data_IF_792461780908
#
_entry.id   IF_792461780908
#
_cell.length_a   1.000
_cell.length_b   1.000
_cell.length_c   1.000
_cell.angle_alpha   90.00
_cell.angle_beta   90.00
_cell.angle_gamma   90.00
#
_symmetry.space_group_name_H-M   'P 1'
#
loop_
_entity.id
_entity.type
_entity.pdbx_description
1 polymer ?
#
# COMPACT_ATOMS: atom_id res chain seq x y z
N UNK A 1 -37.89 1.56 17.17
CA UNK A 1 -37.61 0.65 17.61
C UNK A 1 -37.76 0.34 19.22
N UNK A 2 -38.17 -0.69 19.49
CA UNK A 2 -38.70 -1.14 21.19
C UNK A 2 -37.38 -0.82 21.60
N UNK A 3 -36.96 -0.32 22.93
CA UNK A 3 -35.52 -0.66 23.62
C UNK A 3 -35.23 -1.96 23.77
N UNK A 4 -33.78 -2.48 23.63
CA UNK A 4 -34.12 -3.82 24.14
C UNK A 4 -33.85 -3.94 25.70
N UNK A 5 -34.82 -5.43 26.10
CA UNK A 5 -34.70 -5.30 27.51
C UNK A 5 -33.37 -5.07 28.26
N UNK A 6 -33.83 -4.78 29.75
CA UNK A 6 -32.35 -4.42 30.35
C UNK A 6 -31.64 -5.97 30.34
N UNK A 7 -30.35 -6.22 30.44
CA UNK A 7 -29.87 -7.26 30.82
C UNK A 7 -30.06 -8.21 31.86
N UNK A 8 -30.45 -9.67 31.86
CA UNK A 8 -31.04 -10.52 32.85
C UNK A 8 -29.86 -9.67 34.22
N UNK A 9 -30.32 -10.12 35.49
CA UNK A 9 -29.56 -9.88 36.14
C UNK A 9 -28.61 -10.98 36.27
N UNK A 10 -27.43 -10.82 36.91
CA UNK A 10 -26.50 -12.08 37.23
C UNK A 10 -27.07 -13.43 37.99
N UNK A 11 -26.62 -14.25 37.34
CA UNK A 11 -26.92 -15.25 37.95
C UNK A 11 -26.09 -16.01 39.39
N UNK A 12 -26.70 -16.02 40.68
CA UNK A 12 -26.50 -16.33 41.97
C UNK A 12 -25.41 -17.35 41.86
N UNK A 13 -23.71 -17.05 42.39
CA UNK A 13 -23.24 -18.29 42.32
C UNK A 13 -23.76 -19.09 43.71
N UNK A 14 -23.30 -20.20 43.16
CA UNK A 14 -23.77 -21.62 43.79
C UNK A 14 -22.63 -22.36 44.55
N UNK A 15 -22.35 -22.45 45.80
CA UNK A 15 -21.74 -23.29 46.29
C UNK A 15 -21.28 -24.62 45.84
N UNK A 16 -20.57 -25.59 46.49
CA UNK A 16 -20.13 -27.06 45.98
C UNK A 16 -21.48 -27.91 46.55
N UNK A 17 -22.44 -27.77 47.31
CA UNK A 17 -23.50 -27.70 47.70
C UNK A 17 -24.57 -27.59 46.94
N UNK A 18 -24.50 -26.48 46.12
CA UNK A 18 -25.35 -26.07 45.32
C UNK A 18 -26.34 -24.73 45.99
N UNK A 19 -25.91 -24.48 47.39
CA UNK A 19 -26.74 -23.32 47.66
C UNK A 19 -26.13 -21.78 47.35
N UNK A 20 -26.83 -20.84 47.18
CA UNK A 20 -26.35 -19.79 46.99
C UNK A 20 -25.57 -19.29 47.79
N UNK A 21 -24.30 -18.84 47.01
CA UNK A 21 -23.62 -17.53 48.13
C UNK A 21 -23.90 -16.38 48.67
N UNK A 22 -24.06 -15.94 50.19
CA UNK A 22 -24.26 -15.19 50.03
C UNK A 22 -23.47 -14.24 49.67
N UNK A 23 -23.71 -13.10 48.65
CA UNK A 23 -22.79 -11.81 48.67
C UNK A 23 -21.63 -11.48 49.95
N UNK A 24 -20.33 -11.13 49.74
CA UNK A 24 -19.79 -10.97 50.90
C UNK A 24 -20.37 -9.73 51.45
N UNK A 25 -20.47 -9.79 53.25
CA UNK A 25 -20.83 -8.47 53.33
C UNK A 25 -19.87 -7.47 53.56
N UNK A 26 -20.40 -6.35 52.86
CA UNK A 26 -19.86 -5.25 52.88
C UNK A 26 -18.63 -4.41 53.94
N UNK A 27 -17.35 -5.11 54.25
CA UNK A 27 -16.51 -4.58 54.58
C UNK A 27 -16.86 -3.28 55.02
N UNK A 28 -17.25 -2.51 56.75
CA UNK A 28 -17.16 -1.57 56.55
C UNK A 28 -15.81 -0.95 58.03
N UNK A 29 -15.30 0.30 57.64
CA UNK A 29 -14.59 0.77 58.49
C UNK A 29 -14.97 0.67 59.77
N UNK A 30 -14.00 1.54 60.95
CA UNK A 30 -14.62 2.08 62.04
C UNK A 30 -15.69 2.63 62.75
N UNK A 31 -15.64 3.78 61.58
CA UNK A 31 -16.79 4.56 61.29
C UNK A 31 -18.18 4.20 61.00
N UNK A 32 -18.01 3.22 60.05
CA UNK A 32 -19.26 2.23 59.75
C UNK A 32 -19.48 2.21 58.43
N UNK A 33 -18.23 3.25 57.52
CA UNK A 33 -18.58 3.35 56.05
C UNK A 33 -18.16 2.36 55.65
N UNK A 34 -18.58 1.85 54.57
CA UNK A 34 -18.13 0.81 53.36
C UNK A 34 -16.40 1.44 53.01
N UNK A 35 -15.93 0.46 53.43
CA UNK A 35 -14.75 0.11 52.52
C UNK A 35 -14.59 0.11 51.21
N UNK A 36 -14.53 1.32 50.27
CA UNK A 36 -13.81 0.89 49.03
C UNK A 36 -12.82 0.67 48.65
N UNK A 37 -12.34 -1.13 48.17
CA UNK A 37 -11.16 -1.41 48.08
C UNK A 37 -10.56 -0.04 46.98
N UNK A 38 -9.03 0.01 47.62
CA UNK A 38 -8.68 1.20 46.31
C UNK A 38 -8.20 0.18 45.28
N UNK A 39 -9.06 0.98 44.15
CA UNK A 39 -8.98 0.51 42.66
C UNK A 39 -7.83 0.22 42.27
N UNK A 40 -8.03 -1.42 41.91
CA UNK A 40 -6.41 -2.24 41.49
C UNK A 40 -5.83 -1.90 40.75
N UNK A 41 -4.95 -0.86 41.16
CA UNK A 41 -3.80 -0.60 39.86
C UNK A 41 -3.09 -1.99 38.78
N UNK A 42 -4.07 -1.78 37.33
CA UNK A 42 -3.92 -2.81 36.30
C UNK A 42 -2.46 -2.92 36.50
N UNK A 43 -1.89 -3.93 36.21
CA UNK A 43 -0.88 -4.23 36.45
C UNK A 43 0.38 -3.45 35.22
N UNK A 44 0.95 -2.42 35.70
CA UNK A 44 2.58 -1.81 34.42
C UNK A 44 2.46 -3.17 33.66
N UNK A 45 2.20 -2.54 32.25
CA UNK A 45 3.14 -3.18 31.28
C UNK A 45 4.55 -2.71 31.52
N UNK A 46 5.27 -3.90 31.16
CA UNK A 46 6.75 -2.93 31.26
C UNK A 46 6.81 -1.97 29.59
N UNK A 47 7.38 -0.98 30.05
CA UNK A 47 7.74 -0.26 28.99
C UNK A 47 8.62 -1.22 27.82
N UNK A 48 7.99 -1.18 26.65
CA UNK A 48 8.68 -1.94 25.81
C UNK A 48 9.15 -0.25 25.31
N UNK A 49 10.46 -0.21 25.55
CA UNK A 49 11.30 0.76 24.38
C UNK A 49 10.98 0.52 23.20
N UNK A 50 10.83 2.60 23.38
CA UNK A 50 10.67 2.94 21.82
C UNK A 50 10.98 2.43 20.34
N UNK A 51 10.94 1.20 20.00
CA UNK A 51 11.45 1.22 18.24
C UNK A 51 11.69 2.79 18.07
N UNK A 52 12.92 3.00 17.96
CA UNK A 52 13.69 3.98 17.13
C UNK A 52 12.72 3.85 15.25
N UNK A 53 11.58 4.83 14.70
CA UNK A 53 11.25 5.19 14.02
C UNK A 53 12.06 5.84 13.04
N UNK A 54 13.45 5.51 12.58
CA UNK A 54 14.52 6.01 12.01
C UNK A 54 13.81 5.99 10.61
N UNK A 55 12.95 6.78 9.92
CA UNK A 55 12.37 7.01 8.74
C UNK A 55 13.35 8.23 8.49
N UNK A 56 14.33 7.94 7.46
CA UNK A 56 15.58 8.77 6.84
C UNK A 56 14.61 10.35 6.34
N UNK A 57 15.52 11.45 7.29
CA UNK A 57 15.71 12.73 6.82
C UNK A 57 15.17 12.92 5.01
N UNK A 58 13.88 13.46 4.89
CA UNK A 58 14.28 13.72 3.87
C UNK A 58 15.01 15.48 3.53
N UNK A 59 16.01 15.80 3.88
CA UNK A 59 16.95 17.01 2.99
C UNK A 59 16.28 17.24 1.47
N UNK A 60 15.87 18.30 1.37
CA UNK A 60 16.41 19.19 1.33
C UNK A 60 16.65 19.12 -0.49
N UNK A 61 15.91 19.37 -1.57
CA UNK A 61 15.68 20.59 -1.90
C UNK A 61 17.26 21.38 -2.24
N UNK A 62 18.24 20.85 -3.74
CA UNK A 62 19.16 21.67 -4.04
C UNK A 62 18.89 21.31 -5.32
N UNK A 63 18.67 22.95 -6.07
CA UNK A 63 19.15 23.18 -7.76
C UNK A 63 18.12 22.44 -9.14
N UNK A 64 17.61 23.05 -9.50
CA UNK A 64 17.33 23.31 -10.67
C UNK A 64 18.50 23.24 -11.27
N UNK A 65 19.24 22.75 -12.41
CA UNK A 65 20.03 23.47 -13.17
C UNK A 65 19.19 23.30 -14.86
N UNK A 66 19.73 24.33 -15.18
CA UNK A 66 18.29 24.69 -16.58
C UNK A 66 19.17 24.32 -17.68
N UNK A 67 18.25 24.13 -18.78
CA UNK A 67 18.93 22.96 -20.08
C UNK A 67 20.08 23.76 -20.29
N UNK A 68 21.43 23.09 -21.12
CA UNK A 68 22.35 23.94 -21.81
C UNK A 68 22.20 23.97 -23.50
N UNK A 69 21.92 25.38 -23.69
CA UNK A 69 21.73 25.50 -24.82
C UNK A 69 22.49 25.06 -25.92
N UNK A 70 22.10 25.35 -27.09
CA UNK A 70 22.61 24.93 -28.35
C UNK A 70 23.77 25.54 -28.35
N UNK A 71 24.67 24.90 -28.67
CA UNK A 71 26.10 25.21 -29.43
C UNK A 71 25.72 24.68 -30.88
N UNK A 72 25.61 24.92 -32.00
CA UNK A 72 26.16 24.44 -33.52
C UNK A 72 27.15 24.71 -33.45
N UNK A 73 27.96 23.50 -33.45
CA UNK A 73 29.24 23.49 -34.30
C UNK A 73 29.24 22.55 -35.60
N UNK A 74 29.52 23.46 -36.81
CA UNK A 74 29.71 22.56 -37.84
C UNK A 74 30.94 21.56 -37.73
N UNK A 75 31.03 20.60 -38.61
CA UNK A 75 31.63 19.86 -38.83
C UNK A 75 31.01 18.72 -39.72
N UNK A 76 31.08 19.15 -40.88
CA UNK A 76 30.93 18.48 -41.76
C UNK A 76 32.43 17.83 -42.14
N UNK A 77 32.76 16.39 -41.50
CA UNK A 77 33.95 15.46 -41.92
C UNK A 77 33.64 14.28 -42.24
N UNK A 78 33.23 14.55 -43.63
CA UNK A 78 33.40 12.61 -44.79
C UNK A 78 34.73 12.27 -43.78
N UNK A 79 34.49 11.45 -43.14
CA UNK A 79 35.56 10.23 -42.61
C UNK A 79 34.84 9.23 -43.10
N UNK A 80 35.61 9.07 -44.29
CA UNK A 80 34.97 7.38 -45.11
C UNK A 80 35.70 7.08 -44.04
N UNK A 81 34.99 5.83 -42.96
CA UNK A 81 35.88 5.11 -42.24
C UNK A 81 35.42 3.59 -43.25
N UNK A 82 37.17 3.67 -43.22
CA UNK A 82 37.02 2.23 -44.06
C UNK A 82 36.86 1.29 -43.04
N UNK A 83 35.41 0.73 -43.37
CA UNK A 83 35.28 -0.87 -42.44
C UNK A 83 36.09 -1.49 -42.93
N UNK A 84 37.04 -1.98 -41.83
CA UNK A 84 37.77 -2.96 -41.56
C UNK A 84 36.82 -3.99 -40.81
N UNK A 85 36.56 -4.91 -42.40
CA UNK A 85 35.57 -5.90 -42.50
C UNK A 85 36.05 -7.05 -41.25
N UNK A 86 35.86 -6.68 -40.35
CA UNK A 86 36.48 -7.20 -38.55
C UNK A 86 36.14 -9.20 -39.62
N UNK A 87 37.14 -10.30 -39.09
CA UNK A 87 36.54 -11.40 -39.32
C UNK A 87 35.46 -11.84 -38.80
N UNK A 88 34.51 -12.46 -39.46
CA UNK A 88 33.56 -12.86 -38.65
C UNK A 88 33.57 -13.78 -37.27
N UNK A 89 32.81 -13.61 -36.80
CA UNK A 89 33.10 -14.57 -34.90
C UNK A 89 33.54 -15.79 -35.03
N UNK A 90 34.22 -16.31 -34.54
CA UNK A 90 34.59 -17.90 -34.70
C UNK A 90 33.57 -18.66 -33.66
N UNK A 91 33.41 -20.06 -33.55
CA UNK A 91 32.16 -20.44 -32.82
C UNK A 91 32.36 -20.51 -31.75
N UNK A 92 33.95 -20.46 -31.40
CA UNK A 92 34.42 -20.63 -29.82
C UNK A 92 33.63 -19.55 -29.17
N UNK A 93 33.84 -18.09 -29.75
CA UNK A 93 33.74 -16.52 -29.52
C UNK A 93 32.10 -16.43 -29.61
N UNK A 94 31.41 -17.26 -30.41
CA UNK A 94 29.79 -16.97 -30.75
C UNK A 94 29.15 -18.02 -29.57
N UNK A 95 29.66 -19.28 -29.28
CA UNK A 95 29.53 -19.42 -28.14
C UNK A 95 29.26 -19.37 -26.56
N UNK A 96 30.87 -18.57 -26.15
CA UNK A 96 30.95 -17.47 -25.29
C UNK A 96 29.93 -16.39 -25.28
N UNK A 97 29.85 -15.84 -26.05
CA UNK A 97 28.61 -14.76 -26.63
C UNK A 97 26.92 -15.35 -25.98
N UNK A 98 26.90 -16.50 -26.51
CA UNK A 98 25.74 -16.81 -26.49
C UNK A 98 25.40 -17.47 -24.43
N UNK A 99 26.54 -18.10 -24.23
CA UNK A 99 26.62 -18.09 -22.37
C UNK A 99 26.21 -17.30 -21.85
N UNK A 100 26.76 -16.03 -22.33
CA UNK A 100 26.76 -14.72 -21.60
C UNK A 100 25.45 -14.24 -21.80
N UNK A 101 24.88 -13.95 -22.67
CA UNK A 101 23.59 -13.63 -23.07
C UNK A 101 22.63 -14.50 -22.70
N UNK A 102 22.52 -15.36 -22.49
CA UNK A 102 21.58 -16.65 -21.33
C UNK A 102 21.84 -16.15 -20.22
N UNK A 103 23.32 -16.00 -19.49
CA UNK A 103 22.85 -16.00 -17.93
C UNK A 103 22.33 -14.62 -17.64
N UNK A 104 22.31 -13.04 -19.08
CA UNK A 104 21.41 -12.15 -18.55
C UNK A 104 20.06 -12.26 -18.51
N UNK A 105 19.48 -13.36 -19.73
CA UNK A 105 18.19 -13.59 -19.48
C UNK A 105 17.84 -14.32 -18.06
N UNK A 106 18.65 -15.59 -17.83
CA UNK A 106 17.93 -16.13 -16.57
C UNK A 106 18.03 -15.68 -15.81
N UNK A 107 18.75 -14.22 -15.37
CA UNK A 107 18.42 -12.97 -14.10
C UNK A 107 17.61 -12.46 -14.41
N UNK A 108 17.06 -11.94 -15.56
CA UNK A 108 15.74 -11.10 -15.78
C UNK A 108 14.85 -11.47 -15.42
N UNK A 109 14.43 -12.66 -15.80
CA UNK A 109 13.41 -13.59 -16.06
C UNK A 109 12.77 -13.94 -14.36
N UNK A 110 14.33 -14.08 -13.37
CA UNK A 110 14.15 -14.65 -11.82
C UNK A 110 13.71 -13.10 -11.47
N UNK A 111 14.14 -11.59 -11.94
CA UNK A 111 13.60 -10.69 -11.39
C UNK A 111 11.89 -10.49 -11.62
N UNK A 112 11.61 -11.22 -12.89
CA UNK A 112 10.53 -10.84 -13.30
C UNK A 112 9.13 -11.78 -12.19
N UNK A 113 10.10 -13.44 -12.36
CA UNK A 113 9.48 -14.11 -11.52
C UNK A 113 9.24 -13.44 -10.29
N UNK A 114 10.15 -13.01 -9.32
CA UNK A 114 9.75 -12.37 -8.02
C UNK A 114 8.95 -10.86 -8.44
N UNK A 115 8.88 -10.12 -9.00
CA UNK A 115 7.86 -9.19 -9.21
C UNK A 115 6.68 -9.46 -9.40
N UNK A 116 6.21 -10.30 -9.89
CA UNK A 116 4.89 -11.05 -10.19
C UNK A 116 4.47 -11.93 -9.19
N UNK A 117 5.10 -12.23 -8.04
CA UNK A 117 5.11 -13.06 -7.25
C UNK A 117 4.15 -11.66 -5.92
N UNK A 118 5.20 -10.97 -6.06
CA UNK A 118 4.88 -9.54 -4.97
C UNK A 118 3.64 -8.72 -5.68
N UNK A 119 3.75 -8.46 -6.36
CA UNK A 119 2.26 -7.98 -7.43
C UNK A 119 1.16 -8.70 -6.80
N UNK A 120 1.24 -10.24 -6.66
CA UNK A 120 0.19 -11.22 -6.85
C UNK A 120 -0.34 -10.69 -4.98
N UNK A 121 0.80 -10.80 -3.93
CA UNK A 121 0.47 -10.62 -2.72
C UNK A 121 -0.01 -8.98 -2.51
N UNK A 122 0.54 -8.01 -3.61
CA UNK A 122 0.05 -6.57 -3.56
C UNK A 122 -1.05 -7.11 -3.69
N UNK A 123 -2.00 -6.91 -4.65
CA UNK A 123 -3.17 -7.12 -5.29
C UNK A 123 -3.87 -7.71 -4.25
N UNK A 124 -3.89 -8.48 -3.56
CA UNK A 124 -4.70 -9.50 -2.50
C UNK A 124 -4.82 -8.40 -1.22
N UNK A 125 -3.89 -7.63 -0.84
CA UNK A 125 -3.99 -6.79 0.15
C UNK A 125 -4.79 -5.72 0.09
N UNK A 126 -4.25 -5.10 -1.53
CA UNK A 126 -5.79 -3.97 -1.89
C UNK A 126 -6.84 -4.56 -2.00
N UNK A 127 -7.25 -6.07 -2.42
CA UNK A 127 -8.86 -6.08 -2.26
C UNK A 127 -9.28 -6.37 -0.99
N UNK A 128 -8.01 -7.31 -0.09
CA UNK A 128 -8.47 -6.96 1.23
C UNK A 128 -8.98 -5.56 1.91
N UNK A 129 -7.94 -4.60 1.80
CA UNK A 129 -8.61 -3.02 1.93
C UNK A 129 -10.08 -2.97 1.33
N UNK A 130 -9.95 -3.21 0.08
CA UNK A 130 -11.06 -2.44 -0.25
C UNK A 130 -12.39 -3.14 0.16
N UNK A 131 -12.11 -4.27 0.73
CA UNK A 131 -13.82 -4.92 0.89
C UNK A 131 -14.03 -4.54 2.54
N UNK A 132 -12.79 -4.46 3.29
CA UNK A 132 -12.63 -3.45 5.00
C UNK A 132 -13.31 -2.16 4.51
N UNK A 133 -13.09 -1.49 3.70
CA UNK A 133 -13.52 -0.15 3.34
C UNK A 133 -14.51 -0.08 3.00
N UNK A 134 -15.34 -1.19 2.41
CA UNK A 134 -16.78 -1.54 1.72
C UNK A 134 -17.83 -1.51 3.17
N UNK A 135 -17.17 -2.41 3.78
CA UNK A 135 -18.40 -2.64 4.85
C UNK A 135 -18.19 -1.77 6.06
N UNK A 136 -17.18 -0.80 5.56
CA UNK A 136 -16.96 0.81 6.78
C UNK A 136 -18.16 1.75 6.22
N UNK A 137 -17.90 1.62 4.71
CA UNK A 137 -19.39 2.68 3.91
C UNK A 137 -20.40 1.89 4.32
N UNK A 138 -20.45 1.00 4.70
CA UNK A 138 -22.26 0.61 4.51
C UNK A 138 -22.43 0.34 6.31
N UNK A 139 -21.47 0.81 7.13
CA UNK A 139 -21.24 0.96 8.58
C UNK A 139 -21.72 2.42 8.67
N UNK A 140 -21.17 3.17 7.97
CA UNK A 140 -21.48 5.02 7.63
C UNK A 140 -22.71 5.34 7.14
N UNK A 141 -23.14 4.46 6.16
CA UNK A 141 -24.87 4.61 5.48
C UNK A 141 -26.19 4.36 6.96
N UNK A 142 -25.50 2.97 7.54
CA UNK A 142 -26.67 2.52 8.89
C UNK A 142 -26.84 3.39 9.59
N UNK A 143 -25.73 4.13 10.29
CA UNK A 143 -25.53 5.18 10.90
C UNK A 143 -26.02 6.66 10.51
N UNK A 144 -26.44 7.13 9.40
CA UNK A 144 -26.34 8.42 8.88
C UNK A 144 -26.94 9.13 9.55
N UNK A 145 -28.48 8.79 9.85
CA UNK A 145 -29.79 9.64 10.03
C UNK A 145 -29.26 9.40 11.87
N UNK A 146 -28.84 8.49 12.37
CA UNK A 146 -28.85 8.62 13.95
C UNK A 146 -27.72 9.68 14.31
N UNK A 147 -26.22 9.64 13.48
CA UNK A 147 -25.19 10.85 13.75
C UNK A 147 -25.59 12.17 13.44
N UNK A 148 -26.44 12.16 12.27
CA UNK A 148 -27.04 13.54 11.54
C UNK A 148 -27.59 14.31 13.43
N UNK A 149 -28.52 13.15 13.60
CA UNK A 149 -29.99 13.65 14.95
C UNK A 149 -28.57 14.17 16.23
N UNK A 150 -27.74 13.23 16.87
CA UNK A 150 -26.42 13.44 17.50
C UNK A 150 -25.80 14.41 17.04
N UNK A 151 -25.25 14.97 16.07
CA UNK A 151 -24.45 15.79 15.86
C UNK A 151 -24.77 17.43 15.44
N UNK A 152 -26.25 17.13 15.24
CA UNK A 152 -27.08 18.61 15.49
C UNK A 152 -27.37 18.72 17.07
N UNK A 153 -27.81 18.51 18.06
CA UNK A 153 -27.36 17.92 19.56
C UNK A 153 -26.87 18.84 20.27
N UNK A 154 -25.08 18.45 19.78
CA UNK A 154 -24.37 19.34 20.30
C UNK A 154 -24.02 21.07 19.70
N UNK A 155 -24.51 21.77 21.15
CA UNK A 155 -24.27 23.07 21.35
C UNK A 155 -23.21 23.61 21.65
N UNK A 156 -22.16 23.04 22.20
CA UNK A 156 -20.65 23.32 22.17
C UNK A 156 -19.76 21.98 21.27
N UNK A 157 -18.54 22.63 20.73
CA UNK A 157 -17.83 22.15 19.87
C UNK A 157 -17.24 20.89 20.70
N UNK A 158 -17.86 19.36 20.21
CA UNK A 158 -17.16 18.14 20.61
C UNK A 158 -15.94 17.98 20.14
N UNK A 159 -14.65 17.89 21.16
CA UNK A 159 -13.74 18.30 20.48
C UNK A 159 -12.76 17.14 19.26
N UNK A 160 -13.21 15.73 20.07
CA UNK A 160 -12.76 14.78 19.17
C UNK A 160 -13.78 14.51 17.60
N UNK A 161 -14.73 14.53 17.72
CA UNK A 161 -15.61 14.44 16.92
C UNK A 161 -15.35 15.67 15.85
N UNK A 162 -15.48 16.59 16.69
CA UNK A 162 -14.81 17.89 15.41
C UNK A 162 -13.56 17.45 14.38
N UNK A 163 -12.34 17.03 14.94
CA UNK A 163 -11.31 16.44 14.49
C UNK A 163 -11.66 15.29 13.17
N UNK A 164 -11.88 14.80 13.71
CA UNK A 164 -12.51 13.44 12.71
C UNK A 164 -13.39 14.10 11.73
N UNK A 165 -14.38 15.16 11.77
CA UNK A 165 -15.05 15.47 10.75
C UNK A 165 -14.63 16.45 9.99
N UNK A 166 -13.60 17.27 10.18
CA UNK A 166 -12.33 17.92 9.79
C UNK A 166 -11.46 17.14 8.90
N UNK A 167 -11.07 15.87 9.17
CA UNK A 167 -10.45 14.58 8.55
C UNK A 167 -11.29 14.38 7.51
N UNK A 168 -12.33 14.18 7.63
CA UNK A 168 -13.24 13.63 6.31
C UNK A 168 -13.18 14.48 5.19
N UNK A 169 -13.34 15.84 5.62
CA UNK A 169 -13.63 17.19 4.96
C UNK A 169 -12.28 17.47 4.43
N UNK A 170 -11.30 17.17 5.10
CA UNK A 170 -9.97 17.33 4.05
C UNK A 170 -9.66 16.29 3.03
N UNK A 171 -10.11 14.86 2.92
CA UNK A 171 -9.90 13.73 2.21
C UNK A 171 -10.85 13.96 1.30
N UNK A 172 -12.22 14.59 1.31
CA UNK A 172 -12.81 15.10 0.08
C UNK A 172 -12.77 16.12 -0.73
N UNK A 173 -11.45 16.88 -0.15
CA UNK A 173 -11.26 17.76 -0.84
C UNK A 173 -11.29 19.17 -0.33
N UNK A 174 -12.38 19.51 0.29
CA UNK A 174 -13.15 20.62 0.74
C UNK A 174 -12.21 21.57 0.77
N UNK A 175 -12.26 22.97 0.94
CA UNK A 175 -11.75 24.14 1.42
C UNK A 175 -11.82 24.65 2.83
N UNK A 176 -10.32 23.94 3.41
CA UNK A 176 -10.37 24.65 4.73
C UNK A 176 -11.05 25.79 4.96
N UNK A 177 -11.04 26.81 4.57
CA UNK A 177 -12.10 27.71 5.30
C UNK A 177 -13.55 27.62 5.04
N UNK A 178 -13.84 27.05 4.45
CA UNK A 178 -15.55 26.75 4.48
C UNK A 178 -15.60 25.35 5.94
N UNK A 179 -14.80 25.17 6.60
CA UNK A 179 -14.93 24.30 7.78
C UNK A 179 -13.71 24.73 9.08
N UNK A 180 -13.20 25.44 9.19
CA UNK A 180 -12.09 26.13 10.20
C UNK A 180 -12.65 26.54 11.76
N UNK A 181 -14.41 26.61 11.48
CA UNK A 181 -15.02 26.06 13.20
C UNK A 181 -15.99 25.19 12.88
N UNK A 182 -16.47 25.04 14.14
CA UNK A 182 -17.37 23.56 14.31
C UNK A 182 -18.85 24.28 13.69
N UNK A 183 -19.26 25.45 13.68
CA UNK A 183 -20.60 25.70 12.71
C UNK A 183 -20.60 25.63 11.65
N UNK A 184 -19.23 26.01 10.87
CA UNK A 184 -19.14 25.60 9.64
C UNK A 184 -19.13 24.11 8.77
N UNK A 185 -18.13 22.81 10.11
CA UNK A 185 -18.12 22.03 9.72
C UNK A 185 -19.40 21.29 9.78
N UNK A 186 -20.47 21.75 10.66
CA UNK A 186 -22.03 21.26 10.89
C UNK A 186 -22.53 21.31 9.86
N UNK A 187 -22.22 22.58 9.36
CA UNK A 187 -23.12 22.46 8.04
C UNK A 187 -22.44 21.51 6.79
N UNK A 188 -21.64 20.86 6.72
CA UNK A 188 -21.69 20.15 5.78
C UNK A 188 -22.05 18.67 5.98
N UNK A 189 -22.52 18.23 7.64
CA UNK A 189 -23.59 17.61 7.68
C UNK A 189 -24.65 17.05 7.00
N UNK A 190 -24.54 16.74 6.07
CA UNK A 190 -25.75 16.19 5.50
C UNK A 190 -25.84 15.09 4.22
N UNK A 191 -27.02 15.01 4.27
CA UNK A 191 -26.80 13.43 3.54
C UNK A 191 -26.33 13.17 2.29
N UNK A 192 -25.92 14.31 1.71
CA UNK A 192 -24.98 14.81 0.44
C UNK A 192 -23.32 14.30 1.04
N UNK A 193 -22.94 14.61 2.31
CA UNK A 193 -21.85 13.98 2.85
C UNK A 193 -21.30 12.55 2.60
N UNK A 194 -22.21 11.81 3.21
CA UNK A 194 -22.71 10.84 3.27
C UNK A 194 -22.41 9.94 1.76
N UNK A 195 -23.39 10.28 0.67
CA UNK A 195 -23.12 9.84 -0.54
C UNK A 195 -21.81 10.20 -1.23
N UNK A 196 -21.44 11.16 -1.26
CA UNK A 196 -19.90 11.65 -1.23
C UNK A 196 -18.88 10.38 -0.77
N UNK A 197 -18.90 10.11 0.56
CA UNK A 197 -18.20 8.96 1.26
C UNK A 197 -18.52 7.87 0.64
N UNK A 198 -19.51 7.49 -0.25
CA UNK A 198 -19.63 6.41 -0.84
C UNK A 198 -19.25 6.50 -2.03
N UNK A 199 -19.54 7.57 -2.38
CA UNK A 199 -18.96 7.50 -4.15
C UNK A 199 -17.37 7.91 -4.00
N UNK A 200 -16.56 8.33 -3.13
CA UNK A 200 -15.39 8.61 -3.12
C UNK A 200 -14.12 7.27 -3.52
N UNK A 201 -13.59 7.40 -4.47
CA UNK A 201 -12.62 7.05 -5.17
C UNK A 201 -11.24 6.86 -4.11
N UNK A 202 -10.75 5.51 -3.50
CA UNK A 202 -9.83 5.37 -2.44
C UNK A 202 -8.82 4.88 -3.30
N UNK A 203 -8.83 4.43 -4.57
CA UNK A 203 -7.75 3.91 -5.35
C UNK A 203 -7.04 4.82 -6.24
N UNK A 204 -7.43 6.27 -6.01
CA UNK A 204 -6.86 7.41 -6.73
C UNK A 204 -5.88 7.80 -5.94
N UNK A 205 -4.86 8.64 -6.92
CA UNK A 205 -3.95 9.43 -6.40
C UNK A 205 -3.86 10.47 -5.24
N UNK A 206 -2.86 10.49 -4.12
CA UNK A 206 -3.25 10.93 -2.72
C UNK A 206 -2.77 12.67 -3.10
N UNK A 207 -3.59 13.30 -3.25
CA UNK A 207 -3.61 14.84 -2.75
C UNK A 207 -3.16 15.23 -1.69
N UNK A 208 -1.57 15.09 -1.94
CA UNK A 208 -0.61 15.59 -0.44
C UNK A 208 -0.78 16.88 0.45
N UNK A 209 -1.19 18.29 -0.44
CA UNK A 209 -2.02 18.86 0.69
C UNK A 209 -2.98 18.38 1.64
N UNK A 210 -4.19 18.02 1.28
CA UNK A 210 -5.80 17.42 1.55
C UNK A 210 -5.08 16.00 2.63
N UNK A 211 -4.33 14.99 2.73
CA UNK A 211 -3.52 14.36 3.38
C UNK A 211 -2.72 14.57 4.62
N UNK A 212 -1.86 15.90 4.60
CA UNK A 212 -1.52 17.00 5.30
C UNK A 212 -2.55 17.55 5.98
N UNK A 213 -3.53 17.55 6.05
CA UNK A 213 -5.08 18.05 6.83
C UNK A 213 -5.30 16.41 7.41
N UNK A 214 -5.60 15.51 6.97
CA UNK A 214 -6.24 14.60 7.20
C UNK A 214 -5.22 13.87 8.29
N UNK A 215 -3.69 13.76 8.39
CA UNK A 215 -3.05 13.28 9.54
C UNK A 215 -3.16 14.37 10.54
N UNK A 216 -3.17 15.67 10.49
CA UNK A 216 -2.99 16.36 11.62
C UNK A 216 -4.24 16.31 12.48
N UNK A 217 -5.58 15.60 11.58
CA UNK A 217 -6.79 16.23 12.41
C UNK A 217 -6.59 14.31 13.20
N UNK A 218 -6.35 13.99 12.47
CA UNK A 218 -6.43 12.25 13.10
C UNK A 218 -5.28 12.25 14.39
N UNK A 219 -3.66 12.85 13.93
CA UNK A 219 -3.04 12.82 14.91
C UNK A 219 -3.46 12.29 16.61
N UNK A 220 -3.27 11.49 17.25
CA UNK A 220 -3.66 11.31 18.75
C UNK A 220 -4.95 11.21 19.33
N UNK A 221 -5.97 11.46 17.89
CA UNK A 221 -7.49 10.62 18.35
C UNK A 221 -7.17 9.34 18.69
N UNK A 222 -8.05 8.96 20.14
CA UNK A 222 -8.25 8.16 20.52
C UNK A 222 -9.59 7.46 20.18
N UNK A 223 -9.77 6.11 19.92
CA UNK A 223 -11.28 5.80 19.58
C UNK A 223 -12.12 6.18 21.11
N UNK A 224 -11.63 6.01 22.40
CA UNK A 224 -12.53 5.90 23.59
C UNK A 224 -12.60 7.68 23.84
N UNK A 225 -12.43 8.31 23.23
CA UNK A 225 -12.82 9.86 23.49
C UNK A 225 -13.72 10.35 22.10
N UNK A 226 -13.51 9.67 21.14
CA UNK A 226 -14.72 9.86 20.14
C UNK A 226 -16.10 9.37 20.23
N UNK A 227 -15.82 7.99 21.28
CA UNK A 227 -16.94 7.00 21.63
C UNK A 227 -18.01 7.83 22.65
N UNK A 228 -16.86 8.36 23.85
CA UNK A 228 -17.53 9.51 24.66
C UNK A 228 -18.47 10.24 24.26
N UNK A 229 -18.09 11.27 23.26
CA UNK A 229 -18.40 12.23 22.67
C UNK A 229 -19.55 11.84 21.24
N UNK A 230 -18.98 11.00 20.07
CA UNK A 230 -20.20 10.70 19.39
C UNK A 230 -19.85 9.47 18.34
N UNK A 231 -20.45 8.41 18.19
CA UNK A 231 -20.14 7.31 17.66
C UNK A 231 -20.10 7.84 16.08
N UNK A 232 -20.42 8.49 15.42
CA UNK A 232 -19.96 8.94 14.67
C UNK A 232 -18.63 9.34 14.05
N UNK A 233 -18.31 10.43 15.41
CA UNK A 233 -16.48 10.68 15.51
C UNK A 233 -15.76 8.86 14.86
N UNK A 234 -16.00 8.14 15.65
CA UNK A 234 -14.81 7.04 15.89
C UNK A 234 -15.38 5.75 13.95
N UNK A 235 -16.88 6.12 13.42
CA UNK A 235 -16.98 5.99 12.42
C UNK A 235 -16.22 6.33 11.26
N UNK A 236 -15.93 7.85 11.35
CA UNK A 236 -15.15 8.73 10.45
C UNK A 236 -13.95 8.44 10.58
N UNK A 237 -13.41 8.45 11.65
CA UNK A 237 -11.75 7.69 11.99
C UNK A 237 -11.48 6.21 11.31
N UNK A 238 -12.83 5.72 12.13
CA UNK A 238 -12.30 4.33 10.98
C UNK A 238 -12.39 4.06 9.62
N UNK A 239 -13.24 4.94 8.90
CA UNK A 239 -13.52 5.32 7.13
C UNK A 239 -12.33 6.03 7.11
N UNK A 240 -11.82 6.86 7.23
CA UNK A 240 -10.34 7.46 7.51
C UNK A 240 -9.16 6.66 7.21
N UNK A 241 -9.34 6.01 8.06
CA UNK A 241 -7.79 4.77 8.47
C UNK A 241 -8.02 2.98 6.84
N UNK A 242 -9.23 3.35 6.97
CA UNK A 242 -9.23 2.24 5.56
C UNK A 242 -8.98 2.74 4.40
N UNK A 243 -9.45 3.71 4.28
CA UNK A 243 -9.32 5.17 3.02
C UNK A 243 -7.82 5.30 2.86
N UNK A 244 -7.07 4.84 3.92
CA UNK A 244 -5.68 5.26 3.68
C UNK A 244 -4.99 3.82 3.01
N UNK A 245 -5.74 3.01 4.04
CA UNK A 245 -4.79 1.66 4.04
C UNK A 245 -5.17 1.62 2.41
N UNK A 246 -6.44 1.52 1.82
CA UNK A 246 -6.79 1.14 -0.14
C UNK A 246 -5.75 2.10 -0.43
N UNK A 247 -5.67 3.76 -0.05
CA UNK A 247 -4.41 4.29 -1.30
C UNK A 247 -3.22 3.90 -0.54
N UNK A 248 -2.54 3.37 0.54
CA UNK A 248 -1.49 2.65 0.22
C UNK A 248 -0.95 1.60 -0.27
N UNK A 249 -1.82 0.41 -0.14
CA UNK A 249 -1.75 -0.61 -1.11
C UNK A 249 -2.08 -0.65 -3.16
N UNK A 250 -2.78 0.53 -3.39
CA UNK A 250 -3.12 0.68 -4.19
C UNK A 250 -1.69 1.28 -5.01
N UNK A 251 -1.24 2.35 -4.13
CA UNK A 251 0.36 2.64 -4.50
C UNK A 251 1.42 1.53 -5.04
N UNK A 252 1.44 0.61 -3.44
CA UNK A 252 2.39 -0.20 -3.79
C UNK A 252 2.47 -1.04 -5.15
N UNK A 253 0.86 -1.41 -5.33
CA UNK A 253 0.59 -2.44 -6.51
C UNK A 253 0.81 -1.88 -7.41
N UNK A 254 0.87 -0.41 -8.11
CA UNK A 254 0.87 0.77 -9.50
C UNK A 254 2.64 0.72 -9.42
N UNK A 255 3.21 1.01 -8.15
CA UNK A 255 4.64 0.95 -8.04
C UNK A 255 5.73 -0.51 -8.87
N UNK A 256 4.42 -1.57 -8.17
CA UNK A 256 5.25 -2.88 -8.88
C UNK A 256 4.87 -3.29 -10.42
N UNK A 257 3.63 -3.03 -10.36
CA UNK A 257 3.03 -3.15 -11.93
C UNK A 257 3.94 -2.20 -13.14
N UNK A 258 4.73 -1.33 -12.56
CA UNK A 258 5.27 -0.45 -13.48
C UNK A 258 6.90 -1.23 -13.15
N UNK A 259 7.38 -1.25 -12.27
CA UNK A 259 8.40 -2.40 -12.02
C UNK A 259 8.50 -4.04 -13.01
N UNK A 260 7.24 -4.06 -12.96
CA UNK A 260 7.46 -5.45 -13.58
C UNK A 260 7.16 -5.52 -15.38
N UNK A 261 6.99 -4.39 -15.57
CA UNK A 261 6.45 -3.78 -17.13
C UNK A 261 7.68 -3.96 -17.23
N UNK A 262 8.38 -2.62 -16.78
CA UNK A 262 10.51 -2.73 -17.28
C UNK A 262 10.75 -3.67 -16.82
N UNK A 263 10.50 -4.50 -16.27
CA UNK A 263 11.49 -6.15 -16.06
C UNK A 263 10.95 -7.11 -17.59
N UNK A 264 9.70 -7.19 -17.76
CA UNK A 264 9.59 -7.88 -18.86
C UNK A 264 9.64 -7.18 -19.83
N UNK A 265 9.91 -5.75 -20.03
CA UNK A 265 10.37 -5.20 -21.60
C UNK A 265 12.04 -5.78 -21.25
N UNK A 266 12.85 -5.57 -20.45
CA UNK A 266 14.36 -6.15 -20.29
C UNK A 266 14.72 -7.61 -20.73
N UNK A 267 13.48 -8.33 -20.12
CA UNK A 267 13.40 -9.33 -20.16
C UNK A 267 13.47 -9.71 -22.14
N UNK A 268 12.91 -9.06 -22.50
CA UNK A 268 12.50 -9.48 -24.26
C UNK A 268 13.22 -8.93 -24.83
N UNK A 269 14.20 -7.50 -24.53
CA UNK A 269 15.14 -7.25 -24.86
C UNK A 269 16.45 -8.15 -25.28
N UNK A 270 16.82 -9.19 -23.30
CA UNK A 270 17.68 -10.05 -23.56
C UNK A 270 17.46 -11.25 -24.48
N UNK A 271 16.33 -11.33 -24.32
CA UNK A 271 15.92 -12.33 -25.40
C UNK A 271 16.47 -12.45 -26.51
N UNK A 272 15.40 -11.46 -27.35
CA UNK A 272 16.02 -10.97 -28.89
C UNK A 272 17.27 -11.14 -28.63
N UNK A 273 18.25 -10.91 -27.88
CA UNK A 273 20.25 -10.58 -27.80
C UNK A 273 20.52 -11.97 -27.66
N UNK A 274 19.89 -12.85 -27.21
CA UNK A 274 19.90 -14.64 -26.84
C UNK A 274 19.61 -14.97 -28.68
N UNK A 275 18.60 -14.58 -28.95
CA UNK A 275 18.09 -14.88 -30.60
C UNK A 275 19.15 -14.51 -31.82
N UNK A 276 19.28 -13.62 -31.69
CA UNK A 276 20.65 -12.70 -32.54
C UNK A 276 22.06 -13.64 -32.35
N UNK A 277 22.28 -13.61 -30.92
CA UNK A 277 23.57 -14.20 -30.77
C UNK A 277 23.58 -16.18 -30.94
N UNK A 278 22.43 -16.61 -31.09
CA UNK A 278 22.51 -17.70 -31.56
C UNK A 278 22.43 -17.51 -33.00
N UNK A 279 21.85 -16.97 -33.92
CA UNK A 279 22.01 -16.61 -35.00
C UNK A 279 23.37 -16.63 -35.44
N UNK A 280 23.85 -15.96 -35.02
CA UNK A 280 25.22 -15.65 -35.15
C UNK A 280 26.54 -17.15 -34.99
N UNK A 281 26.21 -17.60 -34.09
CA UNK A 281 26.62 -18.97 -34.02
C UNK A 281 26.04 -20.39 -34.94
N UNK A 282 25.10 -19.92 -35.37
CA UNK A 282 24.28 -21.30 -36.78
C UNK A 282 25.25 -20.64 -37.80
N UNK A 283 25.72 -19.33 -38.26
CA UNK A 283 26.04 -19.26 -39.50
C UNK A 283 27.79 -19.82 -39.31
N UNK A 284 28.33 -19.60 -38.00
CA UNK A 284 29.58 -19.73 -37.84
C UNK A 284 29.86 -21.19 -38.06
N UNK A 285 29.45 -21.58 -37.38
CA UNK A 285 28.89 -23.10 -37.57
C UNK A 285 28.99 -24.10 -38.97
N UNK A 286 28.19 -23.04 -39.68
CA UNK A 286 27.97 -23.58 -41.17
C UNK A 286 29.01 -23.26 -41.95
N UNK A 287 29.56 -22.07 -41.49
CA UNK A 287 30.85 -21.72 -42.39
C UNK A 287 32.01 -22.74 -41.87
N UNK A 288 32.18 -23.00 -40.77
CA UNK A 288 32.88 -24.26 -40.26
C UNK A 288 32.88 -25.17 -40.86
N UNK A 289 31.50 -25.83 -41.33
CA UNK A 289 31.49 -27.05 -41.58
C UNK A 289 31.92 -27.03 -43.32
N UNK A 290 31.45 -25.96 -43.86
CA UNK A 290 31.83 -25.92 -45.25
C UNK A 290 33.04 -25.63 -45.73
N UNK A 291 34.12 -25.34 -44.58
CA UNK A 291 35.69 -24.80 -44.57
C UNK A 291 35.93 -26.50 -44.10
N UNK A 292 35.51 -27.61 -43.58
CA UNK A 292 36.07 -28.44 -43.35
C UNK A 292 34.71 -30.00 -44.08
N UNK A 293 34.89 -30.15 -45.13
CA UNK A 293 33.81 -31.12 -45.74
C UNK A 293 33.97 -32.21 -45.40
N UNK A 294 33.00 -33.33 -45.06
CA UNK A 294 33.19 -34.29 -44.34
C UNK A 294 33.93 -35.17 -45.49
N UNK A 295 34.78 -36.03 -45.61
CA UNK A 295 35.42 -36.92 -46.26
C UNK A 295 34.45 -37.63 -47.11
N UNK A 296 34.29 -37.38 -48.45
CA UNK A 296 33.67 -38.40 -49.28
C UNK A 296 33.99 -39.73 -49.06
N UNK A 297 32.79 -40.43 -48.44
CA UNK A 297 33.06 -41.98 -48.91
C UNK A 297 32.97 -42.01 -49.90
N UNK A 298 34.39 -43.14 -49.78
CA UNK A 298 34.89 -43.75 -51.26
C UNK A 298 33.65 -44.60 -51.83
N UNK A 299 33.30 -44.03 -53.15
CA UNK A 299 32.48 -44.48 -53.29
C UNK A 299 32.27 -46.35 -54.23
N UNK A 300 31.63 -47.18 -53.47
CA UNK A 300 31.97 -48.51 -53.20
C UNK A 300 31.86 -48.80 -54.81
N UNK A 301 32.97 -49.04 -55.24
CA UNK A 301 33.54 -49.11 -57.05
C UNK A 301 33.04 -50.19 -57.47
N UNK A 302 31.60 -50.90 -57.55
CA UNK A 302 31.50 -51.55 -58.31
C UNK A 302 32.83 -52.82 -58.92
N UNK A 303 33.01 -53.68 -58.63
CA UNK A 303 33.36 -54.79 -59.11
C UNK A 303 33.23 -55.51 -58.98
N UNK A 304 33.12 -55.94 -60.26
CA UNK A 304 32.78 -57.31 -60.50
C UNK A 304 33.05 -58.68 -61.23
#
# INVERSE_FOLDING_TARGET
ALNPPPPPPPEPELDEEGNPIPPPEPELDEEGNPIVPPAEEAPKEEEEEPISDDEPEEEGEEEEEAPPEEEEEGGEEDDDDEQEEKPPPTVEEATKLVEKASKLLKKASKVSRRLARSLRQLTKVAEKAMSQREHVVKRVELVKEDALAEVRSFFCTPPATYRAVKAVLYMLGKDPLTFNTWTKCRAHLTNDLFAQLAEFDATADRVMPHWKGVRACCKGLKPAALQAEAVIGDVFRVYVEHTKAVAKACMAQRAEEAALAEAQEKQAVEQAAVDEVQKILDEANERERAANPPPEEPAEGEGG
#
